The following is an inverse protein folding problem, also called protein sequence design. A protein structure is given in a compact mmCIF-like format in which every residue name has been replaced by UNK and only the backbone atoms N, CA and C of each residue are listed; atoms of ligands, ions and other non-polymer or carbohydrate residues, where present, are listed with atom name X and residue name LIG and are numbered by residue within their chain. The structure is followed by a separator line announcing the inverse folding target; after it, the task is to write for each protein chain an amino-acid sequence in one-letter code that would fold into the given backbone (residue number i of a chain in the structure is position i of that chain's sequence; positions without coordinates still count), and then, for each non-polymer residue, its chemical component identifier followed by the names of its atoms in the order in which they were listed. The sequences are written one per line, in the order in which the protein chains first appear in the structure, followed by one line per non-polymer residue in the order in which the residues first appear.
data_IF_120283958800
#
_entry.id   IF_120283958800
#
_cell.length_a   1.000
_cell.length_b   1.000
_cell.length_c   1.000
_cell.angle_alpha   90.00
_cell.angle_beta   90.00
_cell.angle_gamma   90.00
#
_symmetry.space_group_name_H-M   'P 1'
#
loop_
_entity.id
_entity.type
_entity.pdbx_description
1 polymer ?
#
# COMPACT_ATOMS: atom_id res chain seq x y z
N UNK A 1 23.95 -24.64 33.86
CA UNK A 1 23.25 -24.90 32.79
C UNK A 1 21.97 -23.75 33.36
N UNK A 2 21.75 -22.73 32.61
CA UNK A 2 20.64 -22.07 33.21
C UNK A 2 19.48 -22.17 33.65
N UNK A 3 18.78 -22.03 34.74
CA UNK A 3 17.72 -22.40 35.56
C UNK A 3 16.26 -22.44 34.52
N UNK A 4 15.43 -22.97 34.87
CA UNK A 4 14.53 -22.78 34.20
C UNK A 4 13.30 -21.48 34.01
N UNK A 5 13.85 -20.76 35.08
CA UNK A 5 13.61 -19.73 35.36
C UNK A 5 13.89 -18.39 34.24
N UNK A 6 15.47 -18.40 34.35
CA UNK A 6 16.08 -17.67 33.65
C UNK A 6 16.05 -18.14 32.14
N UNK A 7 15.60 -18.99 31.51
CA UNK A 7 15.45 -19.09 30.45
C UNK A 7 14.21 -18.59 29.85
N UNK A 8 13.06 -19.07 30.63
CA UNK A 8 11.90 -18.56 30.44
C UNK A 8 11.79 -16.84 30.30
N UNK A 9 12.26 -16.34 31.20
CA UNK A 9 12.64 -14.77 31.73
C UNK A 9 13.25 -14.64 30.33
N UNK A 10 14.47 -15.03 29.70
CA UNK A 10 15.06 -15.01 28.61
C UNK A 10 14.18 -14.85 27.22
N UNK A 11 13.11 -15.59 27.17
CA UNK A 11 11.75 -15.81 25.89
C UNK A 11 11.25 -14.62 26.27
N UNK A 12 10.60 -14.32 27.76
CA UNK A 12 9.94 -13.32 27.59
C UNK A 12 10.19 -11.93 27.11
N UNK A 13 11.68 -11.72 27.38
CA UNK A 13 11.91 -10.50 27.04
C UNK A 13 12.24 -10.75 25.51
N UNK A 14 12.43 -11.54 24.97
CA UNK A 14 12.54 -11.78 23.13
C UNK A 14 11.08 -11.53 22.83
N UNK A 15 9.93 -11.94 22.84
CA UNK A 15 8.83 -11.65 22.71
C UNK A 15 8.23 -10.53 23.05
N UNK A 16 8.38 -9.67 24.22
CA UNK A 16 8.68 -8.29 24.27
C UNK A 16 9.25 -7.19 23.27
N UNK A 17 9.96 -7.64 22.88
CA UNK A 17 10.89 -6.79 22.35
C UNK A 17 10.63 -7.24 20.63
N UNK A 18 9.68 -8.20 20.18
CA UNK A 18 9.49 -8.17 19.21
C UNK A 18 7.84 -7.92 19.37
N UNK A 19 7.03 -7.84 20.29
CA UNK A 19 5.99 -6.53 20.53
C UNK A 19 6.39 -5.31 19.93
N UNK A 20 7.15 -5.04 20.16
CA UNK A 20 7.93 -3.73 20.56
C UNK A 20 8.65 -3.08 18.73
N UNK A 21 8.40 -4.06 17.99
CA UNK A 21 9.05 -3.58 16.79
C UNK A 21 7.63 -3.28 15.48
N UNK A 22 7.43 -2.06 16.08
CA UNK A 22 6.40 -1.65 15.03
C UNK A 22 7.46 -1.32 13.80
N UNK A 23 6.17 -1.85 12.98
CA UNK A 23 6.83 -1.36 11.62
C UNK A 23 6.87 -0.40 11.56
N UNK A 24 8.13 0.57 11.38
CA UNK A 24 8.42 1.78 11.42
C UNK A 24 7.86 2.67 10.30
N UNK A 25 6.55 2.92 9.92
CA UNK A 25 6.14 3.85 8.77
C UNK A 25 6.80 4.84 8.63
N UNK A 26 7.80 5.30 7.91
CA UNK A 26 8.23 6.33 7.72
C UNK A 26 7.49 7.40 6.86
N UNK A 27 6.79 8.34 7.11
CA UNK A 27 6.32 9.75 6.47
C UNK A 27 7.25 9.44 5.22
N UNK A 28 6.44 9.60 4.19
CA UNK A 28 7.43 9.64 2.74
C UNK A 28 7.88 11.00 2.40
N UNK A 29 7.18 11.92 2.92
CA UNK A 29 8.04 13.50 2.75
C UNK A 29 9.27 13.73 3.47
N UNK A 30 9.63 12.77 4.60
CA UNK A 30 10.86 12.66 5.15
C UNK A 30 11.79 11.89 4.36
N UNK A 31 11.25 10.22 3.51
CA UNK A 31 11.81 9.61 3.24
C UNK A 31 11.96 10.40 1.97
N UNK A 32 11.30 11.09 1.14
CA UNK A 32 11.96 12.12 -0.39
C UNK A 32 12.85 12.65 0.25
N UNK A 33 12.81 13.80 0.89
CA UNK A 33 13.62 15.04 1.50
C UNK A 33 15.40 14.22 1.46
N UNK A 34 15.32 12.76 2.18
CA UNK A 34 16.36 12.36 2.51
C UNK A 34 16.96 11.76 1.15
N UNK A 35 16.28 11.82 0.43
CA UNK A 35 16.40 10.96 -0.71
C UNK A 35 17.16 12.25 -2.06
N UNK A 36 16.57 13.32 -1.82
CA UNK A 36 16.91 14.78 -2.34
C UNK A 36 18.12 15.12 -1.97
N UNK A 37 18.44 15.10 -0.81
CA UNK A 37 19.79 15.58 -0.48
C UNK A 37 21.13 15.06 -0.63
N UNK A 38 20.52 13.33 -0.86
CA UNK A 38 21.67 12.57 -1.30
C UNK A 38 21.73 12.62 -2.87
N UNK A 39 20.57 12.68 -3.34
CA UNK A 39 21.00 13.32 -5.27
C UNK A 39 21.52 14.37 -4.91
N UNK A 40 21.48 15.82 -4.32
CA UNK A 40 22.10 16.63 -4.52
C UNK A 40 23.74 16.63 -4.18
N UNK A 41 24.00 15.34 -3.77
CA UNK A 41 25.50 15.20 -3.21
C UNK A 41 25.62 16.09 -1.59
N UNK A 42 24.74 16.56 -1.35
CA UNK A 42 25.13 17.49 0.07
C UNK A 42 25.13 16.06 1.53
N UNK A 43 24.39 15.51 1.51
CA UNK A 43 24.61 14.32 2.59
C UNK A 43 25.01 13.07 1.82
N UNK A 44 25.93 11.95 2.91
CA UNK A 44 26.34 11.12 2.56
C UNK A 44 24.95 9.79 3.12
N UNK A 45 25.03 8.57 2.43
CA UNK A 45 23.59 7.89 3.44
C UNK A 45 23.78 7.89 4.53
N UNK A 46 25.01 7.44 5.23
CA UNK A 46 24.58 7.18 6.70
C UNK A 46 24.54 8.37 7.26
N UNK A 47 25.00 10.00 7.10
CA UNK A 47 24.46 11.19 7.45
C UNK A 47 22.84 11.33 7.20
N UNK A 48 22.32 11.10 5.94
CA UNK A 48 21.26 11.75 6.06
C UNK A 48 20.04 10.34 6.50
N UNK A 49 20.90 8.88 7.50
CA UNK A 49 19.77 8.26 8.28
C UNK A 49 19.78 8.23 9.50
N UNK A 50 20.88 9.18 10.15
CA UNK A 50 21.12 9.60 10.75
C UNK A 50 20.43 11.18 11.34
N UNK A 51 20.59 12.22 10.26
CA UNK A 51 19.23 13.36 10.08
C UNK A 51 18.23 13.50 10.00
N UNK A 52 17.54 12.20 9.31
CA UNK A 52 16.21 12.06 9.11
C UNK A 52 15.73 11.38 9.83
N UNK A 53 16.19 10.39 10.75
CA UNK A 53 16.35 9.34 11.40
C UNK A 53 15.52 7.92 10.08
N UNK A 54 16.04 7.52 9.10
CA UNK A 54 15.29 6.57 8.43
C UNK A 54 16.66 5.81 8.45
N UNK A 55 15.87 4.20 8.68
CA UNK A 55 16.98 3.32 8.74
C UNK A 55 17.71 3.48 7.21
N UNK A 56 19.26 2.88 6.97
CA UNK A 56 19.90 2.92 5.45
C UNK A 56 19.08 2.16 5.03
N UNK A 57 18.73 0.83 5.78
CA UNK A 57 18.76 0.08 4.53
C UNK A 57 16.42 0.28 3.68
N UNK A 58 16.28 1.31 3.98
CA UNK A 58 15.04 1.32 3.35
C UNK A 58 15.28 3.00 2.55
N UNK A 59 16.23 3.31 2.72
CA UNK A 59 16.79 4.48 2.07
C UNK A 59 18.00 3.72 0.57
N UNK A 60 18.29 2.53 0.96
CA UNK A 60 19.43 1.89 -0.40
C UNK A 60 18.07 1.09 -1.30
N UNK A 61 16.86 1.11 -0.28
CA UNK A 61 15.93 0.17 -0.96
C UNK A 61 15.49 1.29 -2.28
N UNK A 62 14.84 2.29 -1.54
CA UNK A 62 13.88 2.78 -2.20
C UNK A 62 15.11 3.73 -3.33
N UNK A 63 16.46 4.17 -3.55
CA UNK A 63 17.22 4.37 -4.26
C UNK A 63 17.61 2.79 -5.21
N UNK A 64 17.51 1.98 -4.79
CA UNK A 64 17.46 0.28 -5.57
C UNK A 64 16.18 0.33 -6.31
N UNK A 65 15.24 0.90 -6.42
CA UNK A 65 13.47 0.54 -7.01
C UNK A 65 12.94 -0.63 -6.40
N UNK A 66 13.60 -1.19 -5.03
CA UNK A 66 13.07 -2.28 -4.28
C UNK A 66 12.06 -2.24 -3.72
N UNK A 67 11.87 -1.05 -2.77
CA UNK A 67 10.58 -0.26 -2.35
C UNK A 67 10.16 0.78 -3.53
N UNK A 68 9.20 0.81 -4.24
CA UNK A 68 8.41 1.60 -4.85
C UNK A 68 7.38 1.83 -3.81
N UNK A 69 7.05 3.36 -3.58
CA UNK A 69 6.61 4.47 -2.71
C UNK A 69 5.18 3.61 -2.22
N UNK A 70 5.01 3.99 -0.83
CA UNK A 70 3.27 3.32 -0.42
C UNK A 70 3.29 1.88 -0.38
N UNK A 71 3.32 1.44 -1.75
CA UNK A 71 2.95 -0.33 -1.74
C UNK A 71 3.91 -1.52 -0.20
N UNK A 72 2.38 -1.13 0.75
CA UNK A 72 3.34 -2.42 1.50
C UNK A 72 3.05 -3.30 0.79
N UNK A 73 3.78 -4.38 1.57
CA UNK A 73 3.99 -5.84 0.93
C UNK A 73 2.68 -6.81 1.47
N UNK A 74 1.44 -6.41 1.76
CA UNK A 74 0.07 -6.80 1.91
C UNK A 74 -0.87 -5.97 1.33
N UNK A 75 -0.54 -5.12 0.36
CA UNK A 75 -1.66 -4.60 -0.45
C UNK A 75 -1.93 -5.22 -1.22
N UNK A 76 -3.92 -5.40 -1.51
CA UNK A 76 -4.36 -6.06 -2.24
C UNK A 76 -3.77 -5.99 -3.94
N UNK A 77 -3.33 -6.61 -4.33
CA UNK A 77 -2.91 -6.61 -5.86
C UNK A 77 -4.13 -5.75 -6.87
N UNK A 78 -3.89 -4.93 -7.39
CA UNK A 78 -4.80 -4.10 -8.36
C UNK A 78 -4.99 -5.15 -9.78
N UNK A 79 -6.20 -5.34 -9.81
CA UNK A 79 -6.52 -6.45 -10.69
C UNK A 79 -6.59 -5.51 -12.22
N UNK A 80 -7.06 -4.75 -12.55
CA UNK A 80 -6.57 -3.69 -13.77
C UNK A 80 -5.45 -3.13 -13.82
N UNK A 81 -4.68 -2.80 -12.57
CA UNK A 81 -3.35 -2.08 -12.58
C UNK A 81 -3.75 -0.81 -12.33
N UNK A 82 -2.24 -0.52 -11.33
CA UNK A 82 -2.73 0.73 -10.54
C UNK A 82 -3.47 2.11 -11.43
N UNK A 83 -2.98 2.05 -12.68
CA UNK A 83 -3.06 3.14 -13.41
C UNK A 83 -4.75 3.36 -13.74
N UNK A 84 -4.56 2.44 -14.45
CA UNK A 84 -6.31 1.97 -14.59
C UNK A 84 -7.24 2.22 -13.76
N UNK A 85 -6.95 1.96 -12.24
CA UNK A 85 -7.97 1.49 -10.84
C UNK A 85 -7.71 3.21 -10.15
N UNK A 86 -6.64 3.52 -10.52
CA UNK A 86 -6.53 4.97 -10.36
C UNK A 86 -7.47 6.30 -10.91
N UNK A 87 -7.58 5.79 -11.97
CA UNK A 87 -8.70 6.60 -13.09
C UNK A 87 -9.82 6.22 -12.80
N UNK A 88 -10.30 5.08 -12.31
CA UNK A 88 -11.70 4.53 -12.01
C UNK A 88 -12.12 5.40 -10.94
N UNK A 89 -11.55 5.38 -9.90
CA UNK A 89 -11.35 5.81 -8.67
C UNK A 89 -12.11 7.46 -8.74
N UNK A 90 -10.58 8.71 -9.49
CA UNK A 90 -10.88 9.60 -9.88
C UNK A 90 -12.30 9.83 -10.19
N UNK A 91 -13.00 8.52 -11.44
CA UNK A 91 -13.95 8.98 -12.01
C UNK A 91 -15.08 8.73 -11.18
N UNK A 92 -15.44 7.52 -10.32
CA UNK A 92 -16.39 7.42 -9.33
C UNK A 92 -16.24 8.80 -8.39
N UNK A 93 -15.48 9.15 -7.63
CA UNK A 93 -15.47 10.28 -6.79
C UNK A 93 -15.40 11.68 -7.52
N UNK A 94 -15.83 11.85 -8.84
CA UNK A 94 -16.21 13.35 -9.86
C UNK A 94 -17.62 12.69 -9.90
N UNK A 95 -17.82 11.43 -9.94
CA UNK A 95 -19.51 11.27 -10.42
C UNK A 95 -20.49 11.25 -8.79
N UNK A 96 -19.73 10.95 -7.90
CA UNK A 96 -20.05 11.29 -6.77
C UNK A 96 -20.56 12.53 -6.07
N UNK A 97 -19.61 13.62 -6.68
CA UNK A 97 -19.58 15.06 -6.31
C UNK A 97 -20.16 15.71 -7.28
N UNK A 98 -20.59 15.14 -8.77
CA UNK A 98 -21.99 15.99 -9.31
C UNK A 98 -23.19 15.58 -8.49
N UNK A 99 -23.21 14.98 -7.74
CA UNK A 99 -24.90 14.53 -7.35
C UNK A 99 -25.35 13.14 -7.41
N UNK A 100 -24.49 12.15 -8.34
CA UNK A 100 -24.88 11.13 -8.95
C UNK A 100 -24.25 9.70 -8.16
N UNK A 101 -24.77 9.32 -6.71
CA UNK A 101 -24.03 8.38 -6.46
C UNK A 101 -24.24 6.91 -7.36
N UNK A 102 -23.19 6.32 -7.70
CA UNK A 102 -22.89 5.17 -8.34
C UNK A 102 -23.21 3.89 -7.41
N UNK A 103 -24.12 2.97 -7.93
CA UNK A 103 -24.63 1.88 -7.47
C UNK A 103 -23.41 0.60 -7.75
N UNK A 104 -23.33 -0.18 -6.82
CA UNK A 104 -22.39 -1.30 -7.29
C UNK A 104 -22.03 -2.22 -8.11
N UNK A 105 -23.67 -2.32 -8.62
CA UNK A 105 -23.92 -3.11 -9.99
C UNK A 105 -23.63 -1.97 -11.51
N UNK A 106 -23.67 -0.90 -11.23
CA UNK A 106 -23.28 0.43 -12.55
C UNK A 106 -21.52 -0.11 -11.93
N UNK A 107 -21.08 -0.02 -10.90
CA UNK A 107 -19.51 0.22 -10.72
C UNK A 107 -19.20 -1.24 -11.78
N UNK A 108 -19.78 -2.32 -11.13
CA UNK A 108 -19.44 -3.65 -12.00
C UNK A 108 -19.19 -3.23 -13.17
N UNK A 109 -20.33 -3.06 -14.17
CA UNK A 109 -20.46 -3.00 -15.15
C UNK A 109 -19.43 -2.05 -15.77
N UNK A 110 -19.20 -1.12 -15.49
CA UNK A 110 -17.79 -0.55 -15.93
C UNK A 110 -16.65 -1.22 -15.54
N UNK A 111 -16.48 -1.29 -15.08
CA UNK A 111 -14.88 -2.21 -14.65
C UNK A 111 -14.81 -3.46 -15.53
N UNK A 112 -15.90 -4.18 -15.56
CA UNK A 112 -16.19 -5.26 -16.48
C UNK A 112 -15.77 -4.84 -18.31
N UNK A 113 -17.00 -3.88 -18.61
CA UNK A 113 -16.42 -2.79 -19.67
C UNK A 113 -14.61 -3.28 -20.05
N UNK A 114 -14.53 -1.81 -18.85
CA UNK A 114 -12.85 -1.82 -19.14
C UNK A 114 -11.48 -2.95 -19.25
N UNK A 115 -12.00 -3.99 -18.54
CA UNK A 115 -11.06 -5.03 -18.41
C UNK A 115 -11.18 -6.18 -19.65
N UNK A 116 -12.97 -6.28 -20.35
CA UNK A 116 -12.37 -5.99 -21.95
C UNK A 116 -11.74 -5.19 -22.75
N UNK A 117 -12.18 -4.17 -22.56
CA UNK A 117 -11.06 -3.29 -24.04
C UNK A 117 -8.94 -3.62 -23.37
N UNK A 118 -9.30 -3.94 -22.07
CA UNK A 118 -8.04 -4.11 -21.88
C UNK A 118 -7.08 -5.61 -22.05
N UNK A 119 -8.13 -6.63 -22.91
CA UNK A 119 -7.88 -8.16 -23.04
C UNK A 119 -7.85 -8.72 -21.39
N UNK A 120 -8.47 -8.10 -20.41
CA UNK A 120 -8.47 -9.00 -19.21
C UNK A 120 -9.60 -9.78 -19.21
N UNK A 121 -10.25 -10.27 -19.82
CA UNK A 121 -11.70 -10.99 -19.68
C UNK A 121 -11.67 -12.32 -18.47
N UNK A 122 -10.84 -12.81 -19.21
CA UNK A 122 -10.64 -13.71 -17.35
C UNK A 122 -10.55 -13.45 -16.18
N UNK A 123 -10.72 -12.23 -15.83
CA UNK A 123 -10.72 -11.65 -15.01
C UNK A 123 -12.76 -11.88 -14.35
N UNK A 124 -13.31 -11.95 -15.32
CA UNK A 124 -14.70 -11.74 -14.95
C UNK A 124 -15.59 -13.03 -15.28
N UNK A 125 -14.95 -14.21 -15.47
CA UNK A 125 -15.63 -15.20 -15.21
C UNK A 125 -16.63 -15.67 -13.79
N UNK A 126 -17.82 -16.39 -14.35
CA UNK A 126 -18.62 -16.27 -12.85
C UNK A 126 -17.94 -17.10 -11.38
N UNK A 127 -18.83 -16.24 -10.61
CA UNK A 127 -17.62 -16.05 -9.67
C UNK A 127 -16.73 -14.90 -9.20
N UNK A 128 -15.98 -14.66 -9.81
CA UNK A 128 -14.71 -13.96 -9.57
C UNK A 128 -15.32 -12.13 -9.82
N UNK A 129 -16.52 -11.92 -10.11
CA UNK A 129 -16.92 -10.74 -10.53
C UNK A 129 -17.15 -9.73 -9.07
N UNK A 130 -17.86 -11.08 -8.07
CA UNK A 130 -17.56 -10.15 -6.37
C UNK A 130 -16.82 -10.02 -5.98
N UNK A 131 -15.45 -10.88 -5.81
CA UNK A 131 -14.41 -10.99 -5.60
C UNK A 131 -13.32 -9.26 -6.25
N UNK A 132 -13.82 -9.50 -7.39
CA UNK A 132 -13.10 -7.79 -7.63
C UNK A 132 -13.36 -6.58 -7.52
N UNK A 133 -15.12 -6.41 -7.05
CA UNK A 133 -15.64 -5.32 -6.35
C UNK A 133 -14.87 -5.46 -5.15
N UNK A 134 -14.82 -6.54 -4.29
CA UNK A 134 -14.74 -6.33 -3.36
C UNK A 134 -13.42 -5.99 -2.78
N UNK A 135 -12.10 -5.87 -3.41
CA UNK A 135 -10.52 -5.88 -4.14
C UNK A 135 -10.96 -4.36 -4.16
N UNK A 136 -11.74 -4.24 -5.07
CA UNK A 136 -11.74 -2.86 -5.62
C UNK A 136 -11.73 -1.87 -4.54
N UNK A 137 -13.04 -1.90 -3.99
CA UNK A 137 -13.57 -0.84 -2.73
C UNK A 137 -12.31 -1.41 -1.75
N UNK A 138 -11.98 -1.96 -1.20
CA UNK A 138 -10.81 -1.83 -0.06
C UNK A 138 -9.16 -1.99 -0.44
N UNK A 139 -8.98 -1.81 -2.19
CA UNK A 139 -8.09 -0.83 -2.38
C UNK A 139 -8.32 0.45 -2.71
N UNK A 140 -9.66 1.36 -2.83
CA UNK A 140 -9.89 1.86 -2.96
C UNK A 140 -10.99 2.98 -1.55
N UNK A 141 -9.81 3.17 -0.38
CA UNK A 141 -10.77 3.56 0.75
C UNK A 141 -11.17 4.98 0.78
N UNK A 142 -10.94 5.70 -0.41
CA UNK A 142 -11.17 6.80 -0.85
C UNK A 142 -12.94 6.97 -1.09
N UNK A 143 -13.32 5.86 -1.59
CA UNK A 143 -14.92 5.25 -2.56
C UNK A 143 -15.93 4.85 -1.41
N UNK A 144 -15.17 4.98 -0.63
CA UNK A 144 -16.46 4.23 0.52
C UNK A 144 -18.05 4.54 0.67
N UNK A 145 -18.69 4.32 -0.53
CA UNK A 145 -20.59 4.75 -0.16
C UNK A 145 -20.63 4.32 1.07
N UNK A 146 -21.14 5.12 2.16
CA UNK A 146 -22.30 4.60 2.43
C UNK A 146 -22.79 3.50 2.82
N UNK A 147 -22.98 2.26 3.36
CA UNK A 147 -24.14 1.33 3.50
C UNK A 147 -25.23 1.53 3.46
N UNK A 148 -25.92 2.20 2.72
CA UNK A 148 -27.32 2.13 2.95
C UNK A 148 -27.75 0.93 2.16
#
# INVERSE_FOLDING_TARGET
MPSRKEEKLKKLKIIKLREKIHFFEYPEDVLQKALTEIQAGNLSINKASQQFNVAKTKIIDRMKGRSTGNKQKNDPEHLLGYNVENKLNGWVINIAQCGFPLKKTDLLDTVEKVAKDLGKDKLFKDGIRTKVVSQFFETSPRTQFERS
#
